data_IF_249469273294
#
_entry.id   IF_249469273294
#
_cell.length_a   1.000
_cell.length_b   1.000
_cell.length_c   1.000
_cell.angle_alpha   90.00
_cell.angle_beta   90.00
_cell.angle_gamma   90.00
#
_symmetry.space_group_name_H-M   'P 1'
#
loop_
_entity.id
_entity.type
_entity.pdbx_description
1 polymer ?
#
# COMPACT_ATOMS: atom_id res chain seq x y z
N UNK A 1 -11.84 -39.84 -49.30
CA UNK A 1 -10.68 -39.19 -50.22
C UNK A 1 -9.79 -38.42 -49.25
N UNK A 2 -8.93 -38.98 -48.94
CA UNK A 2 -7.30 -38.10 -48.96
C UNK A 2 -6.34 -37.23 -50.10
N UNK A 3 -5.40 -36.85 -50.64
CA UNK A 3 -4.88 -36.31 -49.71
C UNK A 3 -4.52 -34.58 -49.41
N UNK A 4 -4.09 -34.48 -48.41
CA UNK A 4 -2.46 -33.57 -48.50
C UNK A 4 -2.71 -31.94 -49.11
N UNK A 5 -2.52 -30.73 -48.75
CA UNK A 5 -0.97 -30.10 -48.99
C UNK A 5 -0.61 -28.84 -47.80
N UNK A 6 0.64 -29.29 -47.15
CA UNK A 6 1.02 -28.05 -46.53
C UNK A 6 2.10 -27.03 -47.22
N UNK A 7 2.20 -26.00 -47.07
CA UNK A 7 2.59 -25.16 -47.22
C UNK A 7 2.86 -23.12 -46.13
N UNK A 8 4.02 -23.85 -45.45
CA UNK A 8 4.21 -22.09 -45.07
C UNK A 8 4.78 -21.14 -45.71
N UNK A 9 3.92 -19.95 -45.72
CA UNK A 9 4.94 -18.17 -46.23
C UNK A 9 5.10 -17.45 -45.55
N UNK A 10 5.81 -17.06 -44.88
CA UNK A 10 6.74 -15.87 -44.38
C UNK A 10 5.40 -14.67 -45.01
N UNK A 11 5.73 -13.49 -44.05
CA UNK A 11 5.13 -12.16 -43.97
C UNK A 11 6.10 -11.47 -44.14
N UNK A 12 5.81 -10.61 -45.41
CA UNK A 12 7.16 -9.40 -45.75
C UNK A 12 7.14 -8.19 -44.66
N UNK A 13 8.13 -7.86 -44.92
CA UNK A 13 8.77 -6.28 -43.63
C UNK A 13 8.20 -5.14 -44.25
N UNK A 14 8.16 -4.08 -43.48
CA UNK A 14 7.68 -2.97 -43.68
C UNK A 14 8.54 -2.18 -44.23
N UNK A 15 9.50 -2.38 -45.19
CA UNK A 15 10.45 -1.48 -45.82
C UNK A 15 11.02 -0.91 -47.10
N UNK A 16 8.77 -0.79 -47.22
CA UNK A 16 8.98 -0.15 -48.96
C UNK A 16 7.97 0.90 -48.95
N UNK A 17 7.69 2.41 -48.02
CA UNK A 17 7.04 3.34 -48.57
C UNK A 17 8.15 4.27 -47.63
N UNK A 18 9.14 5.18 -48.39
CA UNK A 18 9.22 6.38 -47.92
C UNK A 18 9.85 7.35 -49.64
N UNK A 19 9.28 8.39 -49.44
CA UNK A 19 9.43 9.65 -50.62
C UNK A 19 10.74 9.78 -51.18
N UNK A 20 11.00 10.16 -52.47
CA UNK A 20 12.37 10.66 -52.72
C UNK A 20 13.26 11.89 -52.70
N UNK A 21 13.38 12.12 -51.44
CA UNK A 21 14.19 13.56 -50.83
C UNK A 21 15.93 13.40 -50.06
N UNK A 22 16.00 12.56 -50.76
CA UNK A 22 17.79 11.68 -50.40
C UNK A 22 18.53 11.14 -51.08
N UNK A 23 18.64 12.45 -52.10
CA UNK A 23 19.41 12.03 -53.83
C UNK A 23 20.18 13.46 -53.72
N UNK A 24 21.11 14.05 -52.80
CA UNK A 24 22.07 15.08 -52.79
C UNK A 24 23.12 15.20 -51.68
N UNK A 25 23.48 14.85 -51.33
CA UNK A 25 25.24 15.31 -50.37
C UNK A 25 26.08 14.19 -50.32
N UNK A 26 26.46 13.66 -51.51
CA UNK A 26 27.91 12.96 -51.80
C UNK A 26 28.81 13.29 -52.52
N UNK A 27 29.34 14.80 -51.98
CA UNK A 27 30.91 15.11 -52.85
C UNK A 27 31.13 16.19 -52.20
N UNK A 28 32.03 16.09 -50.85
CA UNK A 28 33.29 16.87 -51.02
C UNK A 28 34.15 16.10 -49.55
N UNK A 29 35.51 15.62 -50.17
CA UNK A 29 37.02 15.74 -49.65
C UNK A 29 36.92 14.54 -48.66
N UNK A 30 37.44 13.56 -49.80
CA UNK A 30 38.50 12.39 -49.66
C UNK A 30 39.95 12.83 -50.07
N UNK A 31 40.89 12.97 -49.26
CA UNK A 31 41.77 13.26 -49.00
C UNK A 31 42.81 13.63 -47.89
N UNK A 32 43.53 12.46 -47.11
CA UNK A 32 44.71 12.55 -47.09
C UNK A 32 45.28 11.61 -46.14
N UNK A 33 45.71 10.66 -46.64
CA UNK A 33 46.46 9.44 -45.34
C UNK A 33 47.64 10.02 -45.11
N UNK A 34 48.30 9.62 -43.86
CA UNK A 34 49.75 9.41 -43.62
C UNK A 34 50.11 8.68 -42.26
N UNK A 35 50.69 7.66 -42.47
CA UNK A 35 51.06 6.92 -40.71
C UNK A 35 51.71 6.92 -40.72
N UNK A 36 52.37 7.40 -39.22
CA UNK A 36 53.53 6.61 -38.03
C UNK A 36 53.47 6.49 -36.77
N UNK A 37 53.96 4.96 -36.59
CA UNK A 37 53.93 4.51 -35.02
C UNK A 37 54.92 5.18 -33.61
N UNK A 38 54.67 4.97 -33.02
CA UNK A 38 55.72 4.97 -31.40
C UNK A 38 55.87 6.41 -30.86
N UNK A 39 55.33 5.88 -29.59
CA UNK A 39 56.70 5.67 -28.66
C UNK A 39 55.96 6.01 -27.43
N UNK A 40 56.57 5.20 -26.73
CA UNK A 40 55.93 5.51 -25.02
C UNK A 40 56.67 6.43 -23.87
N UNK A 41 55.88 7.09 -23.56
CA UNK A 41 56.26 7.99 -21.89
C UNK A 41 55.25 8.19 -21.25
N UNK A 42 55.34 7.24 -20.19
CA UNK A 42 54.97 7.20 -18.85
C UNK A 42 55.08 8.94 -18.15
N UNK A 43 53.97 9.78 -18.01
CA UNK A 43 54.01 10.67 -17.37
C UNK A 43 52.99 10.36 -16.07
N UNK A 44 53.59 10.72 -14.76
CA UNK A 44 53.51 9.82 -13.51
C UNK A 44 52.10 11.13 -13.33
N UNK A 45 50.95 11.03 -13.06
CA UNK A 45 49.90 11.98 -12.80
C UNK A 45 49.65 11.41 -11.30
N UNK A 46 50.02 12.53 -10.17
CA UNK A 46 49.51 11.93 -8.77
C UNK A 46 47.59 12.00 -9.19
N UNK A 47 47.24 11.49 -7.85
CA UNK A 47 46.18 11.45 -7.74
C UNK A 47 45.81 12.55 -6.65
N UNK A 48 45.24 13.55 -7.77
CA UNK A 48 43.77 14.71 -6.59
C UNK A 48 43.21 14.37 -4.92
N UNK A 49 43.20 14.80 -4.73
CA UNK A 49 41.84 14.10 -3.14
C UNK A 49 40.69 14.76 -3.47
N UNK A 50 39.74 13.70 -3.23
CA UNK A 50 38.57 13.66 -3.86
C UNK A 50 37.79 14.50 -2.63
N UNK A 51 37.37 15.51 -3.14
CA UNK A 51 36.81 16.12 -1.79
C UNK A 51 35.72 15.83 -1.18
N UNK A 52 35.31 15.02 -0.75
CA UNK A 52 33.87 14.52 -0.01
C UNK A 52 33.07 15.25 0.64
N UNK A 53 32.27 15.75 -0.36
CA UNK A 53 31.09 16.77 0.48
C UNK A 53 30.64 16.60 1.79
N UNK A 54 31.37 16.50 3.34
CA UNK A 54 30.96 16.40 4.06
C UNK A 54 29.60 16.72 4.29
N UNK A 55 29.23 15.17 4.81
CA UNK A 55 27.58 15.54 5.67
C UNK A 55 26.42 16.22 5.56
N UNK A 56 25.75 16.16 4.37
CA UNK A 56 24.29 16.63 4.10
C UNK A 56 23.50 16.25 5.30
N UNK A 57 23.17 16.44 6.32
CA UNK A 57 22.49 15.57 7.64
C UNK A 57 21.78 14.50 6.83
N UNK A 58 21.64 13.28 6.50
CA UNK A 58 20.40 12.52 6.39
C UNK A 58 19.53 12.69 7.72
N UNK A 59 18.99 13.38 7.85
CA UNK A 59 17.62 13.53 8.52
C UNK A 59 16.98 12.35 7.86
N UNK A 60 17.32 10.71 7.99
CA UNK A 60 16.88 9.94 7.63
C UNK A 60 15.87 9.62 8.49
N UNK A 61 14.54 10.72 7.87
CA UNK A 61 13.22 9.78 8.25
C UNK A 61 12.98 8.36 7.35
N UNK A 62 13.85 7.64 8.55
CA UNK A 62 13.16 6.35 7.82
C UNK A 62 11.76 6.56 7.85
N UNK A 63 11.37 6.41 6.56
CA UNK A 63 9.86 5.86 5.91
C UNK A 63 9.59 4.20 6.60
N UNK A 64 9.02 4.61 7.57
CA UNK A 64 8.53 3.08 8.46
C UNK A 64 8.03 2.87 7.56
N UNK A 65 8.51 1.24 7.01
CA UNK A 65 7.48 0.49 6.16
C UNK A 65 6.54 0.04 7.52
N UNK A 66 5.08 0.38 6.36
CA UNK A 66 4.23 0.33 7.97
C UNK A 66 4.12 -0.81 7.60
N UNK A 67 4.14 -1.97 8.92
CA UNK A 67 4.02 -3.15 9.44
C UNK A 67 2.37 -3.65 9.04
N UNK A 68 2.05 -3.29 8.38
CA UNK A 68 0.55 -3.70 7.58
C UNK A 68 0.89 -4.19 6.46
N UNK A 69 2.15 -3.83 5.71
CA UNK A 69 2.45 -4.43 4.44
C UNK A 69 3.58 -5.35 4.89
N UNK A 70 4.09 -5.68 6.13
CA UNK A 70 5.08 -6.26 6.51
C UNK A 70 3.97 -7.90 7.15
N UNK A 71 4.11 -8.98 6.82
CA UNK A 71 3.80 -9.88 7.01
C UNK A 71 4.19 -10.50 8.73
N UNK A 72 4.96 -10.15 9.25
CA UNK A 72 5.67 -10.09 10.44
C UNK A 72 6.24 -9.04 11.69
N UNK A 73 5.73 -9.29 12.93
CA UNK A 73 6.02 -8.26 13.37
C UNK A 73 7.57 -7.51 13.93
N UNK A 74 7.77 -6.56 14.37
CA UNK A 74 9.15 -5.71 14.52
C UNK A 74 8.95 -5.30 15.62
N UNK A 75 9.64 -5.26 16.34
CA UNK A 75 9.35 -4.87 18.03
C UNK A 75 9.58 -3.53 17.25
N UNK A 76 8.59 -2.92 19.17
CA UNK A 76 9.09 -1.08 19.00
C UNK A 76 8.33 -0.89 20.28
N UNK A 77 8.82 0.50 20.50
CA UNK A 77 8.58 0.87 21.93
C UNK A 77 7.24 1.20 22.33
N UNK A 78 6.40 1.15 20.93
CA UNK A 78 4.85 1.24 20.91
C UNK A 78 4.69 0.05 20.76
N UNK A 79 4.81 -0.93 20.02
CA UNK A 79 4.26 -2.02 20.28
C UNK A 79 4.76 -3.38 20.09
N UNK A 80 5.10 -4.20 21.21
CA UNK A 80 6.07 -5.34 21.59
C UNK A 80 5.03 -5.63 22.20
N UNK A 81 5.16 -7.34 22.22
CA UNK A 81 4.51 -8.08 23.26
C UNK A 81 4.54 -8.25 24.82
N UNK A 82 5.50 -7.49 25.37
CA UNK A 82 5.60 -7.19 26.36
C UNK A 82 4.72 -5.86 27.33
N UNK A 83 4.43 -5.62 26.66
CA UNK A 83 3.37 -4.06 27.08
C UNK A 83 1.94 -5.11 27.76
N UNK A 84 1.57 -4.18 29.21
CA UNK A 84 0.68 -4.35 29.43
C UNK A 84 -0.81 -3.55 28.58
N UNK A 85 -1.60 -4.96 27.90
CA UNK A 85 -3.17 -4.63 27.20
C UNK A 85 -4.06 -5.65 27.96
N UNK A 86 -5.59 -4.91 28.27
CA UNK A 86 -6.64 -5.73 28.36
C UNK A 86 -7.58 -4.56 28.40
N UNK A 87 -8.79 -5.48 27.87
CA UNK A 87 -9.79 -5.06 27.69
C UNK A 87 -10.46 -3.97 28.64
N UNK A 88 -11.29 -2.81 28.10
CA UNK A 88 -11.86 -1.91 29.37
C UNK A 88 -12.82 -2.47 30.15
N UNK A 89 -13.39 -2.75 31.48
CA UNK A 89 -14.30 -2.99 31.92
C UNK A 89 -16.05 -3.58 31.11
N UNK A 90 -16.21 -2.16 30.25
CA UNK A 90 -17.38 -2.14 29.45
C UNK A 90 -17.22 -2.65 28.32
N UNK A 91 -15.81 -3.10 27.55
CA UNK A 91 -15.56 -3.79 26.77
C UNK A 91 -15.53 -5.40 26.88
N UNK A 92 -15.20 -5.60 27.98
CA UNK A 92 -15.44 -6.77 28.81
C UNK A 92 -16.82 -7.47 28.68
N UNK A 93 -17.62 -6.64 28.93
CA UNK A 93 -19.10 -7.38 28.65
C UNK A 93 -19.18 -7.58 27.11
N UNK A 94 -19.23 -6.78 26.49
CA UNK A 94 -18.99 -7.12 24.56
C UNK A 94 -18.51 -8.15 24.62
N UNK A 95 -17.35 -8.49 25.16
CA UNK A 95 -16.65 -9.94 24.75
C UNK A 95 -17.12 -10.83 25.13
N UNK A 96 -18.05 -10.71 26.34
CA UNK A 96 -18.69 -11.93 26.97
C UNK A 96 -20.04 -12.14 25.65
N UNK A 97 -20.35 -11.12 25.57
CA UNK A 97 -22.03 -11.30 24.90
C UNK A 97 -21.34 -11.97 23.05
N UNK A 98 -20.48 -11.19 22.76
CA UNK A 98 -19.81 -11.94 21.35
C UNK A 98 -19.45 -13.33 21.45
N UNK A 99 -18.81 -14.24 22.93
CA UNK A 99 -18.48 -15.55 22.93
C UNK A 99 -19.99 -16.05 23.46
N UNK A 100 -20.88 -15.30 23.78
CA UNK A 100 -22.47 -15.97 24.40
C UNK A 100 -23.29 -16.53 22.74
N UNK A 101 -22.27 -15.72 21.57
CA UNK A 101 -23.20 -16.19 20.44
C UNK A 101 -22.57 -17.60 19.95
N UNK A 102 -21.17 -18.05 20.28
CA UNK A 102 -20.74 -19.57 20.07
C UNK A 102 -20.94 -20.31 20.42
N UNK A 103 -20.76 -21.88 20.71
CA UNK A 103 -20.90 -22.67 21.72
C UNK A 103 -19.64 -22.79 22.40
N UNK A 104 -19.41 -23.57 23.32
CA UNK A 104 -18.51 -23.26 23.96
C UNK A 104 -17.44 -23.80 23.80
N UNK A 105 -16.96 -24.79 23.07
CA UNK A 105 -16.55 -25.62 22.41
C UNK A 105 -15.29 -24.79 21.34
N UNK A 106 -15.77 -23.91 20.72
CA UNK A 106 -16.21 -23.32 19.33
C UNK A 106 -15.85 -21.83 19.46
N UNK A 107 -14.89 -21.39 21.00
CA UNK A 107 -15.08 -20.07 21.08
C UNK A 107 -13.84 -19.33 20.27
N UNK A 108 -13.11 -19.87 19.26
CA UNK A 108 -12.04 -19.76 18.36
C UNK A 108 -12.82 -18.73 17.20
N UNK A 109 -14.24 -18.90 16.55
CA UNK A 109 -14.99 -18.05 16.14
C UNK A 109 -15.33 -16.80 16.44
N UNK A 110 -15.45 -16.37 17.79
CA UNK A 110 -15.16 -15.14 18.01
C UNK A 110 -13.72 -13.93 18.10
N UNK A 111 -12.65 -14.77 17.09
CA UNK A 111 -11.64 -14.14 17.63
C UNK A 111 -11.88 -12.55 16.15
N UNK A 112 -12.44 -12.78 15.41
CA UNK A 112 -13.23 -11.48 14.47
C UNK A 112 -13.40 -10.62 14.96
N UNK A 113 -14.58 -10.86 15.59
CA UNK A 113 -15.24 -9.48 16.27
C UNK A 113 -14.28 -8.69 17.74
N UNK A 114 -13.91 -9.98 18.15
CA UNK A 114 -13.45 -9.42 19.53
C UNK A 114 -12.00 -8.52 18.97
N UNK A 115 -11.16 -8.91 17.53
CA UNK A 115 -10.07 -7.89 16.88
C UNK A 115 -10.58 -6.97 16.96
N UNK A 116 -11.47 -6.80 16.05
CA UNK A 116 -12.62 -5.71 15.75
C UNK A 116 -12.34 -4.68 16.77
N UNK A 117 -12.98 -5.20 18.15
CA UNK A 117 -13.26 -4.35 19.49
C UNK A 117 -11.68 -3.91 19.89
N UNK A 118 -10.66 -4.85 19.52
CA UNK A 118 -10.04 -4.39 20.57
C UNK A 118 -9.39 -3.16 19.34
N UNK A 119 -9.17 -3.37 18.05
CA UNK A 119 -8.74 -2.32 17.06
C UNK A 119 -9.71 -0.59 17.83
N UNK A 120 -10.81 -1.07 17.74
CA UNK A 120 -11.85 0.06 18.10
C UNK A 120 -11.25 0.94 19.37
N UNK A 121 -11.23 -0.07 20.51
CA UNK A 121 -10.05 0.50 21.78
C UNK A 121 -9.00 0.97 21.90
N UNK A 122 -8.20 0.82 21.03
CA UNK A 122 -6.73 1.14 20.61
C UNK A 122 -6.49 2.50 19.72
N UNK A 123 -7.58 2.38 19.15
CA UNK A 123 -7.70 4.12 18.63
C UNK A 123 -7.20 3.76 16.93
N UNK A 124 -7.80 2.31 16.85
CA UNK A 124 -7.87 2.08 15.00
C UNK A 124 -6.85 1.36 14.44
N UNK A 125 -5.46 0.79 15.34
CA UNK A 125 -4.93 -0.24 14.90
C UNK A 125 -5.12 -1.45 16.26
N UNK A 126 -4.22 -2.99 16.00
CA UNK A 126 -4.03 -3.90 16.92
C UNK A 126 -3.03 -3.56 17.53
N UNK A 127 -2.06 -3.96 18.55
CA UNK A 127 -0.84 -3.87 18.97
C UNK A 127 -0.57 -5.58 19.36
N UNK A 128 0.39 -6.26 19.31
CA UNK A 128 0.86 -7.58 19.63
C UNK A 128 -0.30 -8.54 20.68
N UNK A 129 0.38 -7.24 22.17
CA UNK A 129 -0.20 -7.40 23.09
C UNK A 129 -1.68 -7.89 23.15
N UNK A 130 -2.30 -7.06 22.60
CA UNK A 130 -3.74 -6.92 22.45
C UNK A 130 -4.08 -8.46 21.40
N UNK A 131 -3.45 -8.79 20.81
CA UNK A 131 -3.80 -9.86 20.11
C UNK A 131 -3.42 -11.44 20.69
N UNK A 132 -2.52 -11.04 22.25
CA UNK A 132 -1.96 -12.47 22.80
C UNK A 132 -3.07 -12.21 24.11
N UNK A 133 -3.64 -10.74 24.43
CA UNK A 133 -5.18 -10.86 25.30
C UNK A 133 -6.12 -11.70 24.75
N UNK A 134 -6.20 -11.39 23.53
CA UNK A 134 -7.37 -11.90 22.79
C UNK A 134 -6.73 -14.28 23.17
N UNK A 135 -5.84 -13.80 22.31
CA UNK A 135 -5.46 -15.38 22.74
C UNK A 135 -5.89 -16.25 23.89
N UNK A 136 -5.40 -15.35 25.04
CA UNK A 136 -5.59 -15.60 26.10
C UNK A 136 -6.78 -16.04 26.82
N UNK A 137 -8.29 -15.28 26.50
CA UNK A 137 -9.62 -15.04 26.60
C UNK A 137 -9.88 -16.25 26.20
N UNK A 138 -9.40 -16.90 24.79
CA UNK A 138 -10.33 -17.52 23.97
C UNK A 138 -9.82 -18.89 24.08
N UNK A 139 -8.60 -19.12 24.26
CA UNK A 139 -7.66 -20.20 25.25
C UNK A 139 -7.26 -20.93 23.54
N UNK A 140 -6.63 -20.00 23.14
CA UNK A 140 -6.06 -20.65 21.75
C UNK A 140 -4.57 -20.30 21.57
N UNK A 141 -3.61 -20.88 20.66
CA UNK A 141 -2.31 -20.37 20.50
C UNK A 141 -2.57 -19.35 19.78
N UNK A 142 -1.36 -18.24 20.44
CA UNK A 142 -1.46 -16.59 19.79
C UNK A 142 -1.33 -16.73 18.17
N UNK A 143 -0.83 -17.89 17.70
CA UNK A 143 -0.46 -17.70 16.13
C UNK A 143 -1.78 -17.84 15.31
N UNK A 144 -2.69 -18.27 16.34
CA UNK A 144 -3.98 -18.08 15.27
C UNK A 144 -4.88 -16.77 14.80
N UNK A 145 -4.30 -16.08 16.23
CA UNK A 145 -4.82 -14.91 16.04
C UNK A 145 -4.36 -13.85 15.31
N UNK A 146 -2.80 -14.26 14.92
CA UNK A 146 -1.92 -13.16 14.03
C UNK A 146 -2.34 -13.86 12.57
N UNK A 147 -2.66 -15.16 12.36
CA UNK A 147 -2.71 -15.96 11.28
C UNK A 147 -4.26 -14.56 10.81
N UNK A 148 -4.84 -14.79 11.94
CA UNK A 148 -6.39 -13.92 11.61
C UNK A 148 -6.06 -12.48 11.47
N UNK A 149 -5.27 -11.57 11.91
CA UNK A 149 -5.05 -10.26 11.85
C UNK A 149 -3.84 -9.70 10.94
N UNK A 150 -3.46 -10.82 10.15
CA UNK A 150 -2.97 -10.51 8.94
C UNK A 150 -3.71 -10.92 7.73
N UNK A 151 -4.34 -11.62 8.41
CA UNK A 151 -5.43 -12.11 6.32
C UNK A 151 -6.24 -11.07 6.20
N UNK A 152 -7.05 -10.80 7.56
CA UNK A 152 -8.41 -9.36 7.21
C UNK A 152 -7.36 -8.19 7.18
N UNK A 153 -7.83 -7.43 5.69
CA UNK A 153 -7.10 -6.27 5.61
C UNK A 153 -8.05 -5.00 6.06
N UNK A 154 -8.99 -5.46 6.94
CA UNK A 154 -9.81 -4.43 7.70
C UNK A 154 -8.92 -4.06 9.23
N UNK A 155 -8.11 -4.97 9.90
CA UNK A 155 -7.18 -4.94 10.54
C UNK A 155 -6.01 -4.38 10.67
N UNK A 156 -5.73 -3.19 11.02
CA UNK A 156 -4.46 -2.48 11.08
C UNK A 156 -3.80 -2.62 12.12
N UNK A 157 -2.59 -3.17 11.81
CA UNK A 157 -1.34 -3.57 12.79
C UNK A 157 -0.31 -2.33 13.00
N UNK A 158 -0.58 -1.25 12.43
CA UNK A 158 -0.11 -0.21 12.53
C UNK A 158 -0.75 1.17 12.68
N UNK A 159 -0.67 2.41 13.50
CA UNK A 159 -1.20 3.84 13.65
C UNK A 159 -1.16 4.16 12.24
N UNK A 160 -3.10 4.64 12.07
CA UNK A 160 -3.61 4.65 11.03
C UNK A 160 -3.82 6.22 11.62
N UNK A 161 -3.89 6.85 12.38
CA UNK A 161 -4.27 8.30 12.59
C UNK A 161 -5.36 7.78 13.08
N UNK A 162 -6.36 9.22 13.46
CA UNK A 162 -7.66 9.22 14.06
C UNK A 162 -8.79 9.03 12.93
N UNK A 163 -8.23 9.26 12.04
CA UNK A 163 -9.23 8.94 10.41
C UNK A 163 -9.05 8.11 9.56
N UNK A 164 -9.57 6.94 9.38
CA UNK A 164 -8.85 6.48 7.94
C UNK A 164 -9.68 6.48 6.95
N UNK A 165 -9.01 7.29 5.65
CA UNK A 165 -9.75 7.04 5.08
C UNK A 165 -9.38 6.37 3.93
N UNK A 166 -10.50 5.59 3.48
CA UNK A 166 -10.75 4.24 2.65
C UNK A 166 -11.28 4.49 1.05
N UNK A 167 -10.36 4.53 -0.01
CA UNK A 167 -10.69 4.70 -0.95
C UNK A 167 -10.79 3.63 -1.86
N UNK A 168 -11.91 3.49 -2.66
CA UNK A 168 -11.79 1.95 -3.15
C UNK A 168 -11.48 2.67 -4.77
N UNK A 169 -10.44 1.27 -5.18
CA UNK A 169 -9.95 0.61 -6.08
C UNK A 169 -10.01 0.19 -7.48
N UNK A 170 -11.29 -0.53 -6.66
CA UNK A 170 -11.88 -1.14 -8.01
C UNK A 170 -12.29 -0.58 -8.98
N UNK A 171 -12.62 -1.62 -10.29
CA UNK A 171 -12.71 -1.15 -11.76
C UNK A 171 -14.32 -0.07 -11.38
N UNK A 172 -15.25 -0.58 -11.00
CA UNK A 172 -16.35 0.18 -11.23
C UNK A 172 -16.08 1.71 -10.66
N UNK A 173 -15.26 1.80 -9.21
CA UNK A 173 -14.61 3.21 -9.18
C UNK A 173 -13.69 4.27 -9.78
N UNK A 174 -12.78 2.97 -10.08
CA UNK A 174 -11.70 3.51 -11.10
C UNK A 174 -12.40 3.89 -12.67
N UNK A 175 -13.51 3.49 -13.10
CA UNK A 175 -14.06 4.30 -14.28
C UNK A 175 -14.70 5.31 -14.34
N UNK A 176 -14.95 5.66 -13.19
CA UNK A 176 -16.04 7.03 -12.42
C UNK A 176 -14.50 7.83 -11.82
N UNK A 177 -14.04 7.95 -11.84
CA UNK A 177 -12.74 8.18 -11.90
C UNK A 177 -12.14 8.69 -10.24
N UNK A 178 -12.20 7.51 -9.62
CA UNK A 178 -11.54 7.51 -7.82
C UNK A 178 -10.46 7.51 -7.92
N UNK A 179 -8.99 7.32 -9.18
CA UNK A 179 -7.77 7.65 -8.97
C UNK A 179 -7.61 9.11 -8.72
N UNK A 180 -8.86 10.24 -9.35
CA UNK A 180 -8.83 11.29 -9.99
C UNK A 180 -8.59 11.63 -7.63
N UNK A 181 -9.54 11.51 -7.19
CA UNK A 181 -10.03 11.51 -5.84
C UNK A 181 -8.93 10.97 -4.62
N UNK A 182 -8.24 9.89 -5.39
CA UNK A 182 -7.34 9.75 -4.15
C UNK A 182 -6.08 10.52 -4.28
N UNK A 183 -5.91 11.17 -6.01
CA UNK A 183 -4.66 12.09 -5.96
C UNK A 183 -5.07 13.21 -5.53
N UNK A 184 -5.88 13.51 -5.49
CA UNK A 184 -6.29 14.93 -4.62
C UNK A 184 -6.55 14.62 -3.39
N UNK A 185 -6.88 13.63 -2.98
CA UNK A 185 -7.04 13.61 -1.17
C UNK A 185 -5.09 13.62 -0.91
N UNK A 186 -4.45 12.80 -1.30
CA UNK A 186 -2.87 12.63 -1.07
C UNK A 186 -2.45 14.03 -1.56
N UNK A 187 -2.68 14.53 -2.60
CA UNK A 187 -2.36 16.16 -3.03
C UNK A 187 -2.76 16.91 -1.54
N UNK A 188 -3.67 17.35 -1.62
CA UNK A 188 -4.61 17.79 -0.11
C UNK A 188 -3.73 17.75 1.10
N UNK A 189 -3.52 16.57 1.59
CA UNK A 189 -2.95 15.69 3.02
C UNK A 189 -1.97 16.10 2.99
N UNK A 190 -0.98 16.23 1.78
CA UNK A 190 0.25 16.23 1.60
C UNK A 190 1.62 15.08 2.15
N UNK A 191 0.70 13.83 2.22
CA UNK A 191 1.20 12.49 2.59
C UNK A 191 0.97 11.27 1.52
N UNK A 192 2.09 10.28 1.59
CA UNK A 192 2.15 9.36 0.54
C UNK A 192 0.80 8.17 1.22
N UNK A 193 0.41 7.63 0.16
CA UNK A 193 -0.42 6.46 0.39
C UNK A 193 0.07 5.28 1.60
N UNK A 194 -1.14 5.39 2.17
CA UNK A 194 -0.95 4.60 4.16
C UNK A 194 -0.06 5.28 4.59
N UNK A 195 0.56 6.72 4.45
CA UNK A 195 1.69 7.41 5.36
C UNK A 195 0.68 8.43 6.57
N UNK A 196 0.52 8.56 7.65
CA UNK A 196 0.14 9.05 8.35
C UNK A 196 0.55 10.74 8.81
N UNK A 197 -0.49 11.82 8.43
CA UNK A 197 -0.06 13.07 8.33
C UNK A 197 0.63 13.02 9.57
N UNK A 198 1.88 14.26 9.47
CA UNK A 198 2.25 14.52 10.71
C UNK A 198 1.31 15.46 11.56
N UNK A 199 0.17 15.61 11.78
CA UNK A 199 -0.58 15.64 12.71
C UNK A 199 -1.35 14.86 13.09
N UNK A 200 -0.99 13.44 12.85
CA UNK A 200 -1.21 12.14 13.60
C UNK A 200 -3.18 11.87 13.32
N UNK A 201 -3.58 12.69 12.37
CA UNK A 201 -4.91 12.57 12.18
C UNK A 201 -5.99 12.09 11.11
N UNK A 202 -5.18 12.22 9.58
CA UNK A 202 -5.55 11.20 8.70
C UNK A 202 -4.19 10.44 8.19
N UNK A 203 -5.10 8.77 7.79
CA UNK A 203 -4.25 8.38 6.38
C UNK A 203 -5.03 8.04 5.65
N UNK A 204 -4.41 7.96 4.36
CA UNK A 204 -5.04 7.43 3.05
C UNK A 204 -4.88 6.20 2.82
N UNK A 205 -5.74 4.72 2.56
CA UNK A 205 -5.80 3.62 2.33
C UNK A 205 -6.30 3.61 1.05
N UNK A 206 -6.15 2.59 0.44
CA UNK A 206 -6.67 1.80 -1.36
C UNK A 206 -7.28 0.92 -0.55
N UNK A 207 -8.68 0.88 -0.77
CA UNK A 207 -9.71 -1.05 -0.64
C UNK A 207 -10.01 -0.95 -1.64
N UNK A 208 -11.02 -2.74 -1.42
CA UNK A 208 -11.41 -3.03 -3.25
C UNK A 208 -12.39 -2.93 -2.89
N UNK A 209 -13.31 -3.42 -3.32
CA UNK A 209 -15.24 -3.22 -3.37
C UNK A 209 -15.61 -3.46 -2.23
N UNK A 210 -16.25 -1.95 -1.81
CA UNK A 210 -17.02 -1.69 -0.28
C UNK A 210 -18.53 -1.89 -1.04
N UNK A 211 -18.88 -2.32 -1.97
CA UNK A 211 -20.51 -3.07 -2.31
C UNK A 211 -21.10 -1.42 -2.40
N UNK A 212 -20.64 -0.48 -2.17
CA UNK A 212 -21.68 1.21 -3.05
C UNK A 212 -21.14 0.57 -4.32
N UNK A 213 -21.23 0.04 -5.51
CA UNK A 213 -20.99 0.57 -6.96
C UNK A 213 -21.91 1.46 -7.13
N UNK A 214 -23.35 1.21 -7.23
CA UNK A 214 -23.79 2.53 -7.56
C UNK A 214 -24.02 3.98 -7.37
N UNK A 215 -23.29 4.04 -5.93
CA UNK A 215 -22.89 5.77 -5.52
C UNK A 215 -21.55 6.03 -6.36
N UNK A 216 -21.01 5.09 -7.14
CA UNK A 216 -19.62 5.39 -7.26
C UNK A 216 -19.04 6.45 -8.15
N UNK A 217 -18.23 7.10 -7.63
CA UNK A 217 -16.89 7.21 -7.12
C UNK A 217 -16.98 6.73 -5.41
N UNK A 218 -16.53 6.45 -4.20
CA UNK A 218 -17.00 6.27 -3.17
C UNK A 218 -15.43 6.44 -2.22
N UNK A 219 -15.61 6.75 -0.97
CA UNK A 219 -14.96 6.90 0.10
C UNK A 219 -15.15 6.20 1.28
N UNK A 220 -14.99 5.77 2.13
CA UNK A 220 -14.98 5.04 3.50
C UNK A 220 -14.04 5.87 4.41
N UNK A 221 -14.81 6.40 5.66
CA UNK A 221 -13.93 7.72 6.58
C UNK A 221 -14.23 6.22 7.29
N UNK A 222 -13.16 5.69 8.04
CA UNK A 222 -13.23 4.59 9.25
C UNK A 222 -13.10 6.07 11.00
N UNK A 223 -13.75 6.57 11.68
CA UNK A 223 -13.77 7.34 13.07
C UNK A 223 -13.16 6.30 14.15
N UNK A 224 -12.25 6.54 14.33
CA UNK A 224 -11.66 5.93 15.35
C UNK A 224 -11.33 6.88 16.68
N UNK A 225 -12.26 8.18 16.85
CA UNK A 225 -12.09 9.23 17.84
C UNK A 225 -12.83 8.75 18.78
N UNK A 226 -14.43 8.11 18.78
CA UNK A 226 -14.80 7.97 19.56
C UNK A 226 -14.84 6.45 20.12
N UNK A 227 -13.69 5.83 20.26
CA UNK A 227 -13.51 4.50 20.59
C UNK A 227 -14.60 3.53 20.50
N UNK A 228 -14.69 2.37 21.22
CA UNK A 228 -15.89 1.20 20.53
C UNK A 228 -17.31 1.35 21.01
N UNK A 229 -17.47 2.40 21.67
CA UNK A 229 -19.07 3.01 21.58
C UNK A 229 -19.71 3.68 20.73
N UNK A 230 -18.56 4.80 19.45
CA UNK A 230 -18.99 5.40 18.77
C UNK A 230 -18.28 5.42 17.26
N UNK A 231 -17.52 4.03 17.08
CA UNK A 231 -16.90 3.43 15.63
C UNK A 231 -18.41 3.49 14.92
N UNK A 232 -17.74 4.27 13.66
CA UNK A 232 -18.49 4.72 12.62
C UNK A 232 -18.00 4.26 11.75
N UNK A 233 -18.50 4.01 10.25
CA UNK A 233 -17.67 3.56 8.94
C UNK A 233 -18.77 4.65 8.10
N UNK A 234 -18.49 6.05 8.12
CA UNK A 234 -19.17 6.94 7.18
C UNK A 234 -18.95 6.37 5.53
N UNK A 235 -19.76 5.97 4.47
CA UNK A 235 -19.66 6.19 3.63
C UNK A 235 -20.24 7.08 2.65
N UNK A 236 -19.11 7.65 2.02
CA UNK A 236 -19.16 9.33 1.01
C UNK A 236 -19.68 9.00 -0.12
N UNK A 237 -20.74 8.91 -0.92
CA UNK A 237 -20.28 8.42 -2.49
C UNK A 237 -21.18 9.87 -3.22
N UNK A 238 -20.73 9.87 -4.96
CA UNK A 238 -21.43 10.82 -5.24
C UNK A 238 -23.21 11.00 -5.09
N UNK A 239 -23.79 12.13 -4.57
CA UNK A 239 -25.27 12.60 -4.72
C UNK A 239 -25.78 12.03 -5.97
N UNK A 240 -27.12 11.34 -5.72
CA UNK A 240 -27.73 10.99 -7.12
C UNK A 240 -27.87 12.09 -7.64
N UNK A 241 -28.03 13.21 -7.67
CA UNK A 241 -28.24 14.65 -8.11
C UNK A 241 -27.48 14.73 -8.90
N UNK A 242 -26.42 14.27 -8.87
CA UNK A 242 -25.19 14.74 -9.53
C UNK A 242 -24.27 13.56 -10.63
N UNK A 243 -25.42 12.67 -11.14
CA UNK A 243 -24.86 11.52 -12.12
C UNK A 243 -25.56 11.65 -13.12
N UNK A 244 -26.03 13.22 -14.00
CA UNK A 244 -26.43 13.31 -15.01
C UNK A 244 -25.75 14.25 -15.68
N UNK A 245 -24.50 15.00 -15.06
CA UNK A 245 -23.86 16.16 -15.93
C UNK A 245 -22.34 15.55 -16.35
#
# INVERSE_FOLDING_TARGET
RTPADTTTTTAPSPAAMLPPAARLAARRLLGLASASASQSAARRLSPSPISSPAAAAATGYFSRAFSSALNYHIDSPDNNPNMPWEFTKDNMEKVNEILSHYPSNYKQSGIIPMLDLAQQQHGGWVPVAAMDAIAKIVGVAPIRVYEVATFYSMFNRTKVGKYHLLVCGTTPCMIRGSRDIEDALLKHLGVKRNEVTSDGLFSVGEMECMGCCVNAPMIAVADYTKGSDGYTYNYYGRPHSQASR
#
